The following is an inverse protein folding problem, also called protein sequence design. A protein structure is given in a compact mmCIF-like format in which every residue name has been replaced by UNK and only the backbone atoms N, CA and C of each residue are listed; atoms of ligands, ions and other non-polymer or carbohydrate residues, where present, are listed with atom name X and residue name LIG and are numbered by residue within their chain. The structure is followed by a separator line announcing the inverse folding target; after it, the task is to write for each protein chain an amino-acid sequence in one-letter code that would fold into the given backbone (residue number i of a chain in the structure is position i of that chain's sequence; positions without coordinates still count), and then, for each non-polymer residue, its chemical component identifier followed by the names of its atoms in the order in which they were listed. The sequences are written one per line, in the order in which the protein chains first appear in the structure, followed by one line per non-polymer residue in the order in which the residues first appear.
data_IF_996426893594
#
_entry.id   IF_996426893594
#
_cell.length_a   1.000
_cell.length_b   1.000
_cell.length_c   1.000
_cell.angle_alpha   90.00
_cell.angle_beta   90.00
_cell.angle_gamma   90.00
#
_symmetry.space_group_name_H-M   'P 1'
#
loop_
_entity.id
_entity.type
_entity.pdbx_description
1 polymer ?
#
# COMPACT_ATOMS: atom_id res chain seq x y z
N UNK A 1 37.07 0.78 -21.90
CA UNK A 1 37.14 0.54 -20.68
C UNK A 1 36.88 1.02 -19.49
N UNK A 2 35.55 1.82 -19.91
CA UNK A 2 35.06 2.85 -19.09
C UNK A 2 33.42 3.04 -18.85
N UNK A 3 32.77 1.84 -19.41
CA UNK A 3 31.49 2.35 -19.01
C UNK A 3 31.15 0.94 -17.28
N UNK A 4 32.09 -0.14 -17.62
CA UNK A 4 32.18 -0.89 -16.90
C UNK A 4 32.32 -0.25 -15.12
N UNK A 5 33.30 0.69 -15.20
CA UNK A 5 33.68 1.62 -13.67
C UNK A 5 32.92 1.94 -13.33
N UNK A 6 32.08 2.91 -14.31
CA UNK A 6 30.87 4.03 -14.16
C UNK A 6 29.43 2.88 -13.49
N UNK A 7 29.45 1.72 -14.05
CA UNK A 7 28.12 0.94 -13.52
C UNK A 7 28.68 0.24 -11.89
N UNK A 8 30.20 0.23 -11.62
CA UNK A 8 29.98 -0.30 -10.05
C UNK A 8 29.88 0.86 -9.20
N UNK A 9 29.71 1.97 -9.47
CA UNK A 9 29.90 3.17 -8.76
C UNK A 9 28.42 3.28 -8.57
N UNK A 10 27.19 3.42 -9.83
CA UNK A 10 25.65 3.73 -9.00
C UNK A 10 25.34 2.55 -8.39
N UNK A 11 25.86 1.31 -8.05
CA UNK A 11 25.41 0.36 -7.64
C UNK A 11 25.36 0.28 -5.88
N UNK A 12 26.54 1.81 -5.34
CA UNK A 12 26.65 1.82 -4.16
C UNK A 12 25.58 2.39 -3.25
N UNK A 13 24.80 3.15 -4.10
CA UNK A 13 23.81 4.04 -3.29
C UNK A 13 22.07 3.53 -3.12
N UNK A 14 22.29 2.52 -3.71
CA UNK A 14 20.63 2.29 -3.17
C UNK A 14 20.14 0.91 -2.47
N UNK A 15 19.39 1.33 -1.31
CA UNK A 15 18.56 0.50 -0.74
C UNK A 15 18.13 -0.76 -0.98
N UNK A 16 18.03 -2.21 -0.18
CA UNK A 16 18.41 -3.29 -0.53
C UNK A 16 17.26 -3.63 -0.75
N UNK A 17 15.88 -3.33 -0.82
CA UNK A 17 14.84 -3.75 -1.26
C UNK A 17 14.57 -3.25 -2.72
N UNK A 18 15.11 -3.09 -3.83
CA UNK A 18 15.40 -2.70 -5.00
C UNK A 18 16.31 -3.25 -5.88
N UNK A 19 17.34 -4.15 -5.46
CA UNK A 19 18.28 -4.71 -6.54
C UNK A 19 17.52 -5.93 -7.46
N UNK A 20 16.46 -6.82 -6.27
CA UNK A 20 15.58 -7.85 -7.12
C UNK A 20 15.14 -7.61 -8.35
N UNK A 21 14.76 -6.70 -8.35
CA UNK A 21 13.87 -5.77 -9.55
C UNK A 21 14.60 -5.84 -10.46
N UNK A 22 16.12 -4.91 -10.82
CA UNK A 22 16.86 -4.46 -11.44
C UNK A 22 17.79 -5.51 -12.20
N UNK A 23 17.86 -6.83 -10.96
CA UNK A 23 18.19 -7.89 -11.56
C UNK A 23 17.86 -8.69 -12.35
N UNK A 24 16.58 -8.66 -12.05
CA UNK A 24 15.18 -9.44 -13.39
C UNK A 24 15.61 -8.84 -14.55
N UNK A 25 15.63 -7.51 -14.41
CA UNK A 25 15.59 -6.89 -15.39
C UNK A 25 16.76 -7.17 -16.84
N UNK A 26 18.04 -6.66 -15.80
CA UNK A 26 18.84 -7.16 -16.79
C UNK A 26 19.19 -8.74 -17.34
N UNK A 27 18.40 -9.36 -16.39
CA UNK A 27 18.80 -10.50 -17.31
C UNK A 27 18.18 -11.06 -18.23
N UNK A 28 16.71 -10.58 -18.37
CA UNK A 28 15.83 -10.31 -19.50
C UNK A 28 16.36 -9.70 -20.53
N UNK A 29 16.92 -8.50 -20.13
CA UNK A 29 17.61 -7.77 -21.69
C UNK A 29 19.12 -8.55 -22.12
N UNK A 30 19.62 -9.25 -21.62
CA UNK A 30 20.54 -9.96 -21.73
C UNK A 30 20.51 -11.05 -22.62
N UNK A 31 19.50 -12.08 -22.19
CA UNK A 31 18.21 -12.79 -22.95
C UNK A 31 17.81 -12.59 -24.08
N UNK A 32 17.12 -11.57 -24.25
CA UNK A 32 16.79 -11.03 -25.51
C UNK A 32 17.72 -10.37 -26.43
N UNK A 33 19.00 -9.63 -26.16
CA UNK A 33 20.08 -9.37 -27.14
C UNK A 33 20.34 -10.61 -27.58
N UNK A 34 20.45 -11.64 -26.60
CA UNK A 34 21.77 -13.18 -27.51
C UNK A 34 20.57 -13.76 -28.53
N UNK A 35 19.25 -13.55 -28.07
CA UNK A 35 17.93 -13.78 -28.92
C UNK A 35 18.20 -13.08 -30.74
N UNK A 36 18.67 -11.91 -30.74
CA UNK A 36 18.30 -10.92 -31.81
C UNK A 36 19.47 -10.87 -32.43
N UNK A 37 20.45 -11.23 -32.05
CA UNK A 37 21.65 -11.63 -32.36
C UNK A 37 21.67 -13.03 -33.43
N UNK A 38 21.15 -14.06 -32.83
CA UNK A 38 20.97 -15.26 -33.15
C UNK A 38 20.07 -15.14 -34.81
N UNK A 39 19.09 -14.17 -34.74
CA UNK A 39 18.32 -14.07 -35.88
C UNK A 39 19.12 -13.26 -37.07
N UNK A 40 19.91 -12.70 -36.29
CA UNK A 40 20.79 -11.43 -37.58
C UNK A 40 21.77 -12.22 -38.49
N UNK A 41 22.32 -13.71 -37.88
CA UNK A 41 23.05 -14.27 -38.66
C UNK A 41 22.45 -15.05 -39.24
N UNK A 42 21.95 -14.86 -40.38
CA UNK A 42 21.41 -15.88 -41.50
C UNK A 42 22.36 -17.04 -41.71
N UNK A 43 22.26 -17.81 -40.82
CA UNK A 43 22.43 -19.64 -41.59
C UNK A 43 21.39 -20.23 -41.74
N UNK A 44 20.29 -20.11 -42.18
CA UNK A 44 19.09 -20.28 -43.12
C UNK A 44 19.74 -20.84 -44.72
N UNK A 45 21.24 -21.95 -44.79
CA UNK A 45 21.14 -21.60 -46.16
C UNK A 45 21.38 -23.27 -46.49
N UNK A 46 20.38 -23.61 -46.13
CA UNK A 46 20.16 -25.66 -46.27
C UNK A 46 18.82 -25.76 -46.44
N UNK A 47 17.69 -24.96 -47.04
CA UNK A 47 16.58 -24.90 -47.18
C UNK A 47 16.08 -24.76 -48.90
N UNK A 48 17.06 -25.15 -49.37
CA UNK A 48 16.34 -24.30 -51.06
C UNK A 48 16.83 -24.97 -52.15
N UNK A 49 16.71 -26.70 -52.15
CA UNK A 49 17.36 -27.35 -52.84
C UNK A 49 16.02 -28.89 -53.21
N UNK A 50 14.65 -28.31 -52.66
CA UNK A 50 13.68 -29.03 -53.04
C UNK A 50 12.69 -28.57 -53.78
N UNK A 51 12.61 -27.94 -54.76
CA UNK A 51 11.50 -27.13 -55.77
C UNK A 51 10.61 -28.35 -56.12
N UNK A 52 9.49 -28.38 -55.59
CA UNK A 52 8.24 -28.87 -56.21
C UNK A 52 7.31 -27.59 -55.77
N UNK A 53 6.38 -27.11 -57.22
CA UNK A 53 5.46 -26.57 -56.93
C UNK A 53 3.87 -26.80 -57.29
N UNK A 54 3.43 -27.36 -55.99
CA UNK A 54 2.01 -27.42 -56.25
C UNK A 54 1.05 -27.17 -54.90
N UNK A 55 0.45 -25.66 -55.11
CA UNK A 55 -0.76 -25.21 -54.34
C UNK A 55 -0.83 -25.30 -52.94
N UNK A 56 -1.02 -24.33 -51.99
CA UNK A 56 -1.82 -24.18 -51.01
C UNK A 56 -1.21 -23.82 -49.44
N UNK A 57 0.03 -23.97 -49.72
CA UNK A 57 0.84 -24.01 -48.76
C UNK A 57 1.19 -22.73 -47.97
N UNK A 58 1.16 -21.63 -48.56
CA UNK A 58 1.48 -20.02 -47.91
C UNK A 58 -0.28 -19.43 -47.23
N UNK A 59 -1.14 -19.60 -47.14
CA UNK A 59 -2.22 -19.19 -46.51
C UNK A 59 -2.28 -19.81 -44.94
N UNK A 60 -1.96 -20.94 -44.81
CA UNK A 60 -1.58 -21.45 -43.17
C UNK A 60 -0.56 -21.21 -42.74
N UNK A 61 1.05 -20.80 -43.48
CA UNK A 61 1.71 -20.27 -42.57
C UNK A 61 1.32 -18.49 -42.30
N UNK A 62 0.93 -17.95 -42.82
CA UNK A 62 0.76 -16.22 -42.71
C UNK A 62 -0.40 -16.15 -42.27
N UNK A 63 -1.40 -17.14 -41.77
CA UNK A 63 -2.65 -17.15 -40.42
C UNK A 63 -2.01 -17.79 -39.32
N UNK A 64 -1.06 -18.98 -39.36
CA UNK A 64 -0.31 -19.55 -38.20
C UNK A 64 0.40 -18.32 -37.58
N UNK A 65 1.40 -17.66 -38.28
CA UNK A 65 2.41 -16.46 -37.93
C UNK A 65 1.04 -14.95 -37.73
N UNK A 66 0.53 -14.59 -38.25
CA UNK A 66 -0.56 -13.77 -37.25
C UNK A 66 -1.19 -13.89 -36.29
N UNK A 67 -2.28 -15.49 -36.30
CA UNK A 67 -2.84 -15.99 -34.55
C UNK A 67 -1.33 -15.87 -33.62
N UNK A 68 -0.23 -16.18 -33.74
CA UNK A 68 1.07 -16.48 -32.70
C UNK A 68 1.58 -15.03 -32.34
N UNK A 69 1.33 -14.44 -33.30
CA UNK A 69 1.60 -12.70 -33.20
C UNK A 69 0.69 -11.81 -32.61
N UNK A 70 -0.57 -12.38 -32.57
CA UNK A 70 -2.07 -11.69 -32.28
C UNK A 70 -1.92 -12.16 -30.57
N UNK A 71 -1.34 -13.61 -30.30
CA UNK A 71 -1.30 -14.25 -29.17
C UNK A 71 -0.50 -13.52 -28.45
N UNK A 72 0.38 -13.30 -28.92
CA UNK A 72 1.90 -12.56 -28.17
C UNK A 72 1.11 -11.21 -27.57
N UNK A 73 1.04 -10.18 -28.77
CA UNK A 73 0.31 -9.09 -28.52
C UNK A 73 -0.45 -8.32 -26.91
N UNK A 74 -0.99 -9.78 -26.98
CA UNK A 74 -2.41 -9.94 -26.18
C UNK A 74 -1.75 -9.80 -24.89
N UNK A 75 -0.77 -11.09 -24.92
CA UNK A 75 -0.05 -11.67 -23.54
C UNK A 75 1.26 -11.10 -22.79
N UNK A 76 1.78 -10.15 -23.78
CA UNK A 76 3.36 -9.71 -23.44
C UNK A 76 3.25 -8.16 -23.87
N UNK A 77 2.11 -7.60 -24.61
CA UNK A 77 1.78 -6.23 -24.27
C UNK A 77 0.59 -5.50 -22.81
N UNK A 78 1.35 -5.63 -21.69
CA UNK A 78 0.46 -5.12 -20.68
C UNK A 78 -0.51 -4.17 -21.40
N UNK A 79 -1.83 -4.28 -21.67
CA UNK A 79 -2.65 -2.84 -22.29
C UNK A 79 -2.31 -2.27 -20.47
N UNK A 80 -1.73 -1.14 -19.98
CA UNK A 80 -1.85 -0.39 -19.43
C UNK A 80 -2.65 0.57 -19.04
N UNK A 81 -3.55 0.16 -17.90
CA UNK A 81 -5.23 0.56 -17.95
C UNK A 81 -5.15 2.54 -18.00
N UNK A 82 -5.73 2.85 -18.89
CA UNK A 82 -5.80 4.06 -19.00
C UNK A 82 -6.52 4.15 -18.14
N UNK A 83 -6.52 5.46 -16.94
CA UNK A 83 -7.12 5.80 -16.34
C UNK A 83 -8.37 6.57 -17.30
N UNK A 84 -9.70 5.78 -16.72
CA UNK A 84 -11.20 6.63 -17.00
C UNK A 84 -10.93 7.41 -16.32
N UNK A 85 -10.86 9.03 -16.56
CA UNK A 85 -11.36 9.88 -16.25
C UNK A 85 -12.70 10.17 -15.87
N UNK A 86 -13.62 9.39 -15.24
CA UNK A 86 -14.55 9.41 -14.75
C UNK A 86 -14.87 10.75 -14.37
N UNK A 87 -15.68 12.15 -15.12
CA UNK A 87 -16.26 13.17 -14.29
C UNK A 87 -17.63 12.98 -14.28
N UNK A 88 -17.75 12.20 -12.65
CA UNK A 88 -19.05 12.56 -12.21
C UNK A 88 -18.60 13.08 -10.70
N UNK A 89 -19.39 14.61 -10.80
CA UNK A 89 -19.29 14.94 -9.75
C UNK A 89 -20.00 14.79 -8.32
N UNK A 90 -20.37 13.27 -7.81
CA UNK A 90 -21.12 12.76 -6.85
C UNK A 90 -20.98 11.94 -6.52
N UNK A 91 -19.10 11.67 -6.23
CA UNK A 91 -18.92 10.34 -5.45
C UNK A 91 -17.26 10.59 -4.42
N UNK A 92 -16.87 11.66 -4.24
CA UNK A 92 -15.81 12.01 -3.63
C UNK A 92 -16.21 11.52 -2.08
N UNK A 93 -16.34 10.23 -1.76
CA UNK A 93 -15.53 9.93 -0.34
C UNK A 93 -14.90 8.42 -0.52
N UNK A 94 -13.73 8.10 -1.59
CA UNK A 94 -12.72 7.00 -0.89
C UNK A 94 -11.53 8.02 -0.81
N UNK A 95 -11.76 8.85 0.21
CA UNK A 95 -10.23 9.14 0.53
C UNK A 95 -8.96 8.20 1.06
N UNK A 96 -8.41 8.47 -0.01
CA UNK A 96 -6.83 8.10 0.38
C UNK A 96 -6.35 7.36 1.67
N UNK A 97 -6.43 5.97 1.52
CA UNK A 97 -5.82 4.63 2.40
C UNK A 97 -4.44 4.67 2.31
N UNK A 98 -3.41 5.92 2.13
CA UNK A 98 -1.63 5.44 2.35
C UNK A 98 -1.77 5.02 4.25
N UNK A 99 -2.55 4.45 4.53
CA UNK A 99 -2.36 3.45 6.08
C UNK A 99 -1.06 3.10 5.96
N UNK A 100 -0.28 3.62 6.84
CA UNK A 100 1.08 3.01 7.15
C UNK A 100 0.68 1.49 8.10
N UNK A 101 0.75 0.72 7.25
CA UNK A 101 0.64 -0.60 7.70
C UNK A 101 0.49 -1.06 9.12
N UNK A 102 0.01 -1.37 10.16
CA UNK A 102 0.34 -1.16 11.46
C UNK A 102 0.39 -0.19 12.56
N UNK A 103 0.32 1.39 12.49
CA UNK A 103 0.42 2.12 13.12
C UNK A 103 -0.72 3.16 13.87
N UNK A 104 -1.08 2.95 15.05
CA UNK A 104 -2.09 3.51 15.60
C UNK A 104 -1.55 5.01 15.11
N UNK A 105 -3.04 5.41 14.87
CA UNK A 105 -2.92 7.23 14.17
C UNK A 105 -3.74 8.39 15.68
N UNK A 106 -3.50 9.08 15.61
CA UNK A 106 -3.89 9.92 16.34
C UNK A 106 -4.59 11.16 15.74
N UNK A 107 -6.03 11.61 15.70
CA UNK A 107 -6.27 12.69 15.29
C UNK A 107 -5.67 14.21 15.89
N UNK A 108 -5.81 15.04 15.75
CA UNK A 108 -5.56 16.38 16.07
C UNK A 108 -7.18 16.50 17.57
N UNK A 109 -6.57 17.24 18.28
CA UNK A 109 -8.12 17.47 19.68
C UNK A 109 -9.15 18.72 19.10
N UNK A 110 -9.83 18.45 19.51
CA UNK A 110 -11.08 19.16 18.98
C UNK A 110 -11.76 19.31 20.48
N UNK A 111 -12.39 20.53 20.26
CA UNK A 111 -12.91 21.73 21.56
C UNK A 111 -14.30 21.89 21.38
N UNK A 112 -15.62 21.57 22.35
CA UNK A 112 -16.61 22.19 22.86
C UNK A 112 -16.21 22.94 23.97
N UNK A 113 -17.68 23.33 24.10
CA UNK A 113 -17.64 24.37 26.10
C UNK A 113 -17.25 23.63 26.92
N UNK A 114 -17.59 22.25 27.29
CA UNK A 114 -17.23 21.50 28.49
C UNK A 114 -16.62 20.40 28.12
N UNK A 115 -15.74 19.86 27.05
CA UNK A 115 -15.38 18.52 27.18
C UNK A 115 -14.05 19.06 25.79
N UNK A 116 -13.12 18.36 26.04
CA UNK A 116 -12.14 17.66 24.61
C UNK A 116 -12.06 16.85 23.96
N UNK A 117 -11.94 16.79 22.90
CA UNK A 117 -12.50 14.96 22.26
C UNK A 117 -11.24 14.88 20.98
N UNK A 118 -11.03 14.09 20.86
CA UNK A 118 -10.15 13.29 19.97
C UNK A 118 -10.46 12.05 19.24
N UNK A 119 -10.47 11.52 18.34
CA UNK A 119 -10.53 10.02 18.05
C UNK A 119 -9.45 9.37 17.63
N UNK A 120 -8.97 8.29 17.90
CA UNK A 120 -8.09 7.40 17.24
C UNK A 120 -8.47 6.04 16.76
N UNK A 121 -8.09 6.30 15.58
CA UNK A 121 -7.74 5.44 14.31
C UNK A 121 -6.99 4.09 14.40
N UNK A 122 -7.57 3.18 14.48
CA UNK A 122 -6.78 1.76 15.19
C UNK A 122 -6.64 0.86 13.31
N UNK A 123 -5.38 -0.01 13.17
CA UNK A 123 -5.38 -0.85 12.75
C UNK A 123 -6.45 -1.78 12.17
N UNK A 124 -7.00 -2.20 11.15
CA UNK A 124 -8.32 -2.83 11.26
C UNK A 124 -8.01 -4.35 11.76
N UNK A 125 -6.86 -4.98 11.40
CA UNK A 125 -6.75 -6.14 12.45
C UNK A 125 -6.72 -6.44 13.87
N UNK A 126 -6.73 -4.85 14.47
CA UNK A 126 -6.62 -4.63 16.00
C UNK A 126 -8.13 -4.20 16.37
N UNK A 127 -9.13 -3.76 15.36
CA UNK A 127 -10.49 -3.42 15.63
C UNK A 127 -10.96 -4.86 15.28
N UNK A 128 -10.87 -6.04 14.68
CA UNK A 128 -11.81 -6.46 14.70
C UNK A 128 -11.65 -7.72 15.81
N UNK A 129 -10.88 -7.56 17.23
CA UNK A 129 -10.57 -8.40 18.24
C UNK A 129 -11.70 -7.58 19.15
N UNK A 130 -12.34 -6.12 18.88
CA UNK A 130 -12.52 -5.39 19.84
C UNK A 130 -14.01 -5.73 20.33
N UNK A 131 -14.68 -5.81 21.22
CA UNK A 131 -16.15 -5.85 21.94
C UNK A 131 -16.96 -4.92 20.98
N UNK A 132 -17.99 -5.41 20.11
CA UNK A 132 -18.84 -3.88 19.35
C UNK A 132 -19.90 -3.64 20.48
N UNK A 133 -20.03 -4.55 21.35
CA UNK A 133 -21.47 -4.30 22.11
C UNK A 133 -21.10 -3.46 23.97
N UNK A 134 -19.57 -3.17 23.55
CA UNK A 134 -19.56 -2.53 25.20
C UNK A 134 -18.38 -1.50 24.97
N UNK A 135 -18.17 0.19 25.51
CA UNK A 135 -17.26 0.86 25.64
C UNK A 135 -16.05 0.00 26.76
N UNK A 136 -15.07 0.52 26.58
CA UNK A 136 -13.46 0.04 26.70
C UNK A 136 -13.29 1.21 27.87
N UNK A 137 -13.03 0.54 29.08
CA UNK A 137 -12.32 0.92 30.07
C UNK A 137 -11.08 1.55 29.76
N UNK A 138 -10.50 2.64 31.33
CA UNK A 138 -9.23 2.58 30.75
C UNK A 138 -8.18 1.52 30.71
N UNK A 139 -8.21 0.70 31.56
CA UNK A 139 -7.25 -0.38 31.26
C UNK A 139 -7.10 -1.11 29.91
N UNK A 140 -8.46 -1.25 29.67
CA UNK A 140 -9.07 -2.26 28.16
C UNK A 140 -8.02 -1.40 26.78
N UNK A 141 -8.62 -0.34 26.83
CA UNK A 141 -8.48 0.59 25.40
C UNK A 141 -6.79 0.75 25.78
N UNK A 142 -5.43 0.99 27.22
CA UNK A 142 -4.43 0.91 26.66
C UNK A 142 -3.94 -0.58 26.82
N UNK A 143 -4.46 -1.79 27.08
CA UNK A 143 -4.03 -2.76 26.88
C UNK A 143 -3.63 -3.34 25.47
N UNK A 144 -4.89 -2.28 24.52
CA UNK A 144 -5.04 -2.60 23.16
C UNK A 144 -3.64 -1.91 22.57
N UNK A 145 -2.99 -1.13 23.37
CA UNK A 145 -1.57 -0.51 22.74
C UNK A 145 -2.14 1.39 22.40
N UNK A 146 -3.01 2.12 22.56
CA UNK A 146 -3.34 2.78 22.26
C UNK A 146 -3.05 3.62 23.97
N UNK A 147 -1.99 4.89 23.23
CA UNK A 147 -1.56 5.46 24.20
C UNK A 147 -1.91 7.04 24.38
N UNK A 148 -2.62 7.62 25.49
CA UNK A 148 -3.19 8.77 25.59
C UNK A 148 -2.30 9.42 27.07
N UNK A 149 -2.14 10.54 27.57
CA UNK A 149 -3.00 11.03 28.68
C UNK A 149 -3.55 10.86 29.47
N UNK A 150 -3.61 10.93 31.43
CA UNK A 150 -4.94 10.72 32.13
C UNK A 150 -5.91 11.52 31.63
N UNK A 151 -6.81 10.85 31.87
CA UNK A 151 -8.55 11.37 32.25
C UNK A 151 -9.38 11.34 30.79
N UNK A 152 -9.04 10.62 29.79
CA UNK A 152 -9.81 10.08 28.19
C UNK A 152 -10.70 9.06 28.73
N UNK A 153 -11.79 9.60 28.42
CA UNK A 153 -13.05 8.34 28.62
C UNK A 153 -13.29 7.92 26.76
N UNK A 154 -13.39 6.46 26.68
CA UNK A 154 -13.92 5.93 25.20
C UNK A 154 -15.29 6.19 25.46
N UNK A 155 -16.34 7.36 25.14
CA UNK A 155 -18.08 7.54 24.69
C UNK A 155 -19.08 7.04 24.19
N UNK A 156 -18.42 7.00 22.86
CA UNK A 156 -19.27 6.02 21.89
C UNK A 156 -18.27 5.33 21.18
N UNK A 157 -19.01 4.37 20.60
CA UNK A 157 -18.82 3.21 19.14
C UNK A 157 -19.46 3.91 18.35
N UNK A 158 -18.33 3.79 16.96
CA UNK A 158 -19.23 4.35 16.02
C UNK A 158 -19.01 3.22 15.09
N UNK A 159 -20.85 2.92 14.82
CA UNK A 159 -21.22 1.78 13.95
C UNK A 159 -20.40 0.75 12.47
N UNK A 160 -20.32 2.27 11.97
CA UNK A 160 -19.59 2.24 10.32
C UNK A 160 -18.57 1.93 10.04
N UNK A 161 -17.58 2.55 10.95
CA UNK A 161 -16.06 2.68 11.05
C UNK A 161 -16.01 1.78 12.61
N UNK A 162 -15.65 1.02 12.65
CA UNK A 162 -15.33 0.51 14.17
C UNK A 162 -14.33 0.37 14.53
N UNK A 163 -13.07 1.00 13.67
CA UNK A 163 -11.60 0.97 14.31
C UNK A 163 -11.13 2.57 14.62
N UNK A 164 -12.57 3.32 14.43
CA UNK A 164 -12.01 4.70 15.18
C UNK A 164 -12.83 4.64 16.39
N UNK A 165 -11.85 4.72 17.24
CA UNK A 165 -12.26 4.93 18.83
C UNK A 165 -12.38 6.32 19.17
N UNK A 166 -13.74 6.76 20.21
CA UNK A 166 -14.17 8.29 20.24
C UNK A 166 -13.68 8.35 21.65
N UNK A 167 -12.78 9.57 21.94
CA UNK A 167 -12.44 9.96 23.36
C UNK A 167 -12.80 11.38 23.57
N UNK A 168 -13.23 11.21 24.99
CA UNK A 168 -13.57 12.50 25.49
C UNK A 168 -12.93 12.84 27.03
N UNK A 169 -12.25 14.63 27.45
CA UNK A 169 -12.02 14.34 28.37
C UNK A 169 -12.55 15.76 29.02
N UNK A 170 -12.64 15.93 29.97
CA UNK A 170 -13.20 17.67 30.55
C UNK A 170 -12.05 19.10 30.73
N UNK A 171 -12.53 19.72 29.96
CA UNK A 171 -11.34 20.80 29.53
C UNK A 171 -10.59 20.54 31.33
N UNK A 172 -11.41 21.07 32.13
CA UNK A 172 -10.75 21.09 33.53
C UNK A 172 -9.92 20.10 34.50
N UNK A 173 -9.59 19.09 33.59
CA UNK A 173 -8.82 17.50 34.19
C UNK A 173 -7.85 17.80 35.08
N UNK A 174 -7.11 18.87 34.39
CA UNK A 174 -6.13 18.54 35.31
C UNK A 174 -6.04 19.50 36.84
N UNK A 175 -6.95 20.91 36.56
CA UNK A 175 -7.14 21.42 37.68
C UNK A 175 -8.32 20.64 38.62
N UNK A 176 -8.89 19.92 38.63
CA UNK A 176 -9.48 19.41 39.24
C UNK A 176 -9.18 18.52 39.92
N UNK A 177 -8.05 17.81 39.66
CA UNK A 177 -7.38 16.58 40.00
C UNK A 177 -5.76 17.22 41.10
N UNK A 178 -5.57 18.49 41.00
CA UNK A 178 -5.12 19.36 41.66
C UNK A 178 -5.50 19.68 42.81
N UNK A 179 -6.83 20.19 42.83
CA UNK A 179 -8.03 20.55 43.53
C UNK A 179 -8.36 19.34 44.69
N UNK A 180 -8.10 18.21 43.84
CA UNK A 180 -8.45 17.15 44.76
C UNK A 180 -7.59 16.47 45.63
N UNK A 181 -6.32 16.71 44.76
CA UNK A 181 -5.17 16.04 46.21
C UNK A 181 -4.79 16.96 46.82
N UNK A 182 -4.97 18.50 46.60
CA UNK A 182 -4.46 19.40 47.42
C UNK A 182 -5.78 19.16 49.25
N UNK A 183 -6.88 18.79 48.48
CA UNK A 183 -7.91 18.42 49.50
C UNK A 183 -7.65 17.16 50.10
N UNK A 184 -7.23 16.12 49.63
CA UNK A 184 -6.74 14.95 50.41
C UNK A 184 -6.20 15.16 51.17
N UNK A 185 -4.79 16.11 50.81
CA UNK A 185 -3.62 15.86 51.89
C UNK A 185 -3.76 17.14 52.83
N UNK A 186 -5.21 18.38 53.52
CA UNK A 186 -5.56 18.30 54.01
C UNK A 186 -6.01 18.17 54.75
N UNK A 187 -6.83 16.99 54.98
CA UNK A 187 -7.63 15.69 55.19
C UNK A 187 -6.57 15.03 56.30
N UNK A 188 -5.33 14.72 55.54
CA UNK A 188 -4.51 13.66 55.91
C UNK A 188 -3.46 14.69 57.15
N UNK A 189 -3.51 15.60 57.15
CA UNK A 189 -2.51 16.67 57.83
C UNK A 189 -3.26 17.22 59.14
N UNK A 190 -4.58 16.94 59.46
CA UNK A 190 -5.30 17.20 60.74
C UNK A 190 -5.16 16.12 61.39
#
# INVERSE_FOLDING_TARGET
MTIFKLLKKTVKITKPHEEDRKLTLIIIALQVTSLFSFIKLGKFKIFQKFQKPESNFLPLLTHYIYVTLLYLLVHFFPLSPLPLRCSNRYFNRFCKFNSTMGQIQYSEKYFDDTFEYRHVVLPPEVAKLLPKNRLLSESEWRAIGVQQSRGWVHYAIHRPEPHIMLFRRPLNYQQNQENQAQAHQSLLAK
#
